data_IF_201985269532
#
_entry.id   IF_201985269532
#
_cell.length_a   1.000
_cell.length_b   1.000
_cell.length_c   1.000
_cell.angle_alpha   90.00
_cell.angle_beta   90.00
_cell.angle_gamma   90.00
#
_symmetry.space_group_name_H-M   'P 1'
#
loop_
_entity.id
_entity.type
_entity.pdbx_description
1 polymer ?
#
# COMPACT_ATOMS: atom_id res chain seq x y z
N UNK A 1 42.81 6.26 -14.54
CA UNK A 1 41.73 7.46 -14.45
C UNK A 1 40.53 6.37 -14.60
N UNK A 2 39.85 5.87 -13.83
CA UNK A 2 38.42 5.24 -13.30
C UNK A 2 37.55 6.39 -13.22
N UNK A 3 37.12 6.74 -14.12
CA UNK A 3 35.49 7.53 -13.91
C UNK A 3 34.66 6.50 -12.96
N UNK A 4 33.98 7.50 -11.74
CA UNK A 4 33.22 6.98 -11.15
C UNK A 4 31.76 7.01 -11.72
N UNK A 5 30.88 5.92 -12.04
CA UNK A 5 30.04 6.01 -12.60
C UNK A 5 28.75 5.66 -11.65
N UNK A 6 29.43 5.77 -10.16
CA UNK A 6 28.55 4.82 -9.14
C UNK A 6 27.83 5.84 -8.05
N UNK A 7 27.84 7.47 -8.29
CA UNK A 7 27.24 8.09 -7.25
C UNK A 7 25.88 8.82 -7.15
N UNK A 8 25.31 9.25 -8.24
CA UNK A 8 23.59 9.58 -8.39
C UNK A 8 22.20 8.57 -7.85
N UNK A 9 22.55 7.19 -8.31
CA UNK A 9 21.06 6.44 -7.72
C UNK A 9 21.06 6.16 -6.67
N UNK A 10 22.56 6.36 -5.86
CA UNK A 10 22.65 6.09 -4.26
C UNK A 10 22.44 7.53 -3.32
N UNK A 11 22.39 8.33 -3.76
CA UNK A 11 22.02 9.42 -3.20
C UNK A 11 20.66 9.95 -3.79
N UNK A 12 19.98 9.84 -4.77
CA UNK A 12 18.56 9.82 -4.28
C UNK A 12 18.15 8.51 -3.99
N UNK A 13 18.68 7.37 -4.22
CA UNK A 13 17.72 6.59 -2.82
C UNK A 13 17.71 6.76 -1.62
N UNK A 14 19.08 7.38 -0.93
CA UNK A 14 19.16 7.41 0.23
C UNK A 14 18.56 8.93 0.64
N UNK A 15 18.09 10.12 -0.12
CA UNK A 15 17.07 10.51 0.04
C UNK A 15 15.97 10.72 0.04
N UNK A 16 15.35 9.04 -0.63
CA UNK A 16 13.80 8.93 -0.54
C UNK A 16 13.94 8.04 1.09
N UNK A 17 14.99 7.49 1.28
CA UNK A 17 14.42 6.77 2.39
C UNK A 17 14.32 8.35 4.09
N UNK A 18 15.01 9.17 3.26
CA UNK A 18 14.60 9.95 4.49
C UNK A 18 13.66 10.96 4.28
N UNK A 19 13.03 10.93 2.90
CA UNK A 19 11.83 11.28 2.71
C UNK A 19 10.55 10.51 4.03
N UNK A 20 10.99 9.07 3.70
CA UNK A 20 10.13 8.22 4.80
C UNK A 20 10.21 8.31 6.39
N UNK A 21 11.52 8.94 6.62
CA UNK A 21 11.77 9.15 8.42
C UNK A 21 11.09 10.31 8.27
N UNK A 22 11.21 11.34 7.56
CA UNK A 22 10.48 12.55 7.45
C UNK A 22 9.10 12.96 7.72
N UNK A 23 8.61 11.70 6.89
CA UNK A 23 7.32 11.10 6.74
C UNK A 23 6.46 10.99 8.23
N UNK A 24 7.54 9.99 9.05
CA UNK A 24 7.02 9.46 9.80
C UNK A 24 7.13 10.66 11.06
N UNK A 25 8.44 11.45 10.98
CA UNK A 25 8.98 12.76 12.26
C UNK A 25 7.06 13.56 12.32
N UNK A 26 7.10 14.37 11.06
CA UNK A 26 6.02 14.94 10.56
C UNK A 26 4.73 14.64 11.26
N UNK A 27 4.15 13.38 10.90
CA UNK A 27 3.06 12.74 11.46
C UNK A 27 2.96 13.04 12.82
N UNK A 28 3.82 12.75 13.99
CA UNK A 28 3.97 12.39 15.37
C UNK A 28 4.19 13.78 15.45
N UNK A 29 4.41 14.48 14.83
CA UNK A 29 4.47 16.41 15.18
C UNK A 29 3.52 17.24 15.39
N UNK A 30 2.19 16.32 14.11
CA UNK A 30 0.66 16.93 13.82
C UNK A 30 0.35 16.05 14.60
N UNK A 31 0.19 14.60 15.28
CA UNK A 31 -0.53 14.17 16.38
C UNK A 31 -0.11 14.40 17.65
N UNK A 32 0.78 15.35 17.87
CA UNK A 32 1.24 15.73 19.71
C UNK A 32 0.48 17.32 19.30
N UNK A 33 0.34 17.72 18.32
CA UNK A 33 -0.18 19.57 18.16
C UNK A 33 -2.14 19.08 18.57
N UNK A 34 -2.61 17.91 17.65
CA UNK A 34 -3.80 17.76 18.22
C UNK A 34 -4.66 17.17 19.50
N UNK A 35 -3.68 16.84 20.11
CA UNK A 35 -3.87 17.09 21.67
C UNK A 35 -4.96 15.98 22.04
N UNK A 36 -5.73 14.75 21.49
CA UNK A 36 -6.31 14.06 21.91
C UNK A 36 -5.82 12.63 21.79
N UNK A 37 -5.38 11.53 22.63
CA UNK A 37 -6.07 10.06 22.43
C UNK A 37 -4.72 9.96 23.55
N UNK A 38 -5.66 9.39 24.78
CA UNK A 38 -4.54 8.31 25.44
C UNK A 38 -4.28 6.92 24.90
N UNK A 39 -2.85 7.04 25.64
CA UNK A 39 -2.31 5.50 24.89
C UNK A 39 -3.01 4.55 25.45
N UNK A 40 -3.11 3.12 25.49
CA UNK A 40 -3.69 2.07 26.02
C UNK A 40 -2.47 1.30 26.31
N UNK A 41 -2.30 1.80 27.89
CA UNK A 41 -0.60 1.45 28.13
C UNK A 41 -0.49 -0.61 28.19
N UNK A 42 -1.95 -1.25 27.78
CA UNK A 42 -1.79 -2.41 27.28
C UNK A 42 -1.20 -3.13 26.42
N UNK A 43 -1.10 -2.52 25.30
CA UNK A 43 -0.84 -2.69 23.85
C UNK A 43 1.30 -3.06 23.81
N UNK A 44 0.98 -4.45 24.21
CA UNK A 44 2.95 -4.55 23.89
C UNK A 44 2.86 -4.42 22.30
N UNK A 45 4.30 -3.72 22.65
CA UNK A 45 5.37 -3.49 20.96
C UNK A 45 5.47 -4.69 20.88
N UNK A 46 4.45 -5.11 19.93
CA UNK A 46 5.41 -6.92 18.97
C UNK A 46 5.72 -5.79 17.74
N UNK A 47 7.09 -6.79 17.38
CA UNK A 47 8.16 -6.09 16.35
C UNK A 47 7.75 -5.70 14.92
N UNK A 48 8.58 -5.74 13.69
CA UNK A 48 8.22 -4.91 13.08
C UNK A 48 7.04 -5.69 11.85
N UNK A 49 7.09 -6.57 12.20
CA UNK A 49 6.04 -7.97 11.89
C UNK A 49 4.18 -8.67 12.68
N UNK A 50 3.46 -8.59 12.02
CA UNK A 50 2.58 -8.94 13.08
C UNK A 50 2.41 -10.57 13.36
N UNK A 51 1.46 -10.81 14.43
CA UNK A 51 1.05 -11.94 14.79
C UNK A 51 -0.20 -11.73 14.18
N UNK A 52 -0.29 -13.15 13.65
CA UNK A 52 -2.11 -13.05 12.52
C UNK A 52 -3.11 -13.37 14.00
N UNK A 53 -3.02 -13.70 14.79
CA UNK A 53 -3.46 -14.38 16.06
C UNK A 53 -4.77 -12.72 16.72
N UNK A 54 -3.17 -11.91 16.95
CA UNK A 54 -3.77 -10.40 17.30
C UNK A 54 -4.79 -9.64 16.69
N UNK A 55 -5.54 -9.83 15.16
CA UNK A 55 -6.39 -9.40 14.70
C UNK A 55 -6.89 -10.07 13.86
N UNK A 56 -8.23 -11.04 14.17
CA UNK A 56 -9.21 -11.30 13.24
C UNK A 56 -9.77 -10.63 12.31
N UNK A 57 -9.71 -9.44 12.76
CA UNK A 57 -10.26 -7.93 11.46
C UNK A 57 -9.38 -8.19 10.41
N UNK A 58 -8.07 -8.02 10.60
CA UNK A 58 -7.05 -7.67 9.36
C UNK A 58 -6.81 -9.66 8.56
N UNK A 59 -6.83 -10.52 9.33
CA UNK A 59 -5.85 -11.60 8.89
C UNK A 59 -7.15 -12.70 9.17
N UNK A 60 -8.37 -12.22 8.87
CA UNK A 60 -9.75 -12.99 8.67
C UNK A 60 -9.48 -14.78 9.48
N UNK A 61 -8.81 -14.86 10.49
CA UNK A 61 -8.26 -16.33 11.12
C UNK A 61 -7.43 -16.65 11.02
N UNK A 62 -6.08 -16.00 10.01
CA UNK A 62 -5.12 -16.88 9.89
C UNK A 62 -4.03 -17.09 11.37
N UNK A 63 -3.19 -18.02 11.19
CA UNK A 63 -2.02 -17.98 11.94
C UNK A 63 -0.56 -18.26 11.89
N UNK A 64 -0.09 -17.74 12.57
CA UNK A 64 1.51 -17.37 12.99
C UNK A 64 2.01 -15.84 12.59
N UNK A 65 3.00 -15.90 12.28
CA UNK A 65 3.71 -14.10 12.54
C UNK A 65 3.96 -13.90 10.66
N UNK A 66 3.98 -12.63 10.74
CA UNK A 66 4.59 -12.42 9.33
C UNK A 66 4.32 -10.89 8.72
N UNK A 67 4.40 -10.53 7.95
CA UNK A 67 4.00 -9.35 7.03
C UNK A 67 2.55 -9.27 6.90
N UNK A 68 2.20 -8.21 6.78
CA UNK A 68 0.65 -7.43 6.63
C UNK A 68 0.71 -7.12 4.81
N UNK A 69 0.27 -8.06 4.16
CA UNK A 69 0.22 -8.03 2.76
C UNK A 69 -1.33 -7.23 2.04
N UNK A 70 -0.81 -6.44 1.79
CA UNK A 70 -2.40 -5.68 1.23
C UNK A 70 -2.55 -5.21 0.21
N UNK A 71 -3.46 -5.89 -0.59
CA UNK A 71 -3.60 -5.58 -2.27
C UNK A 71 -4.59 -4.40 -2.57
N UNK A 72 -4.04 -3.59 -3.14
CA UNK A 72 -4.98 -2.22 -3.72
C UNK A 72 -4.99 -1.90 -4.45
N UNK A 73 -7.06 -1.44 -4.83
CA UNK A 73 -7.76 -1.20 -5.28
C UNK A 73 -7.29 -0.23 -6.78
N UNK A 74 -7.59 -0.31 -7.98
CA UNK A 74 -6.95 0.87 -9.09
C UNK A 74 -7.20 2.65 -8.66
N UNK A 75 -8.58 2.31 -8.20
CA UNK A 75 -8.92 3.71 -8.30
C UNK A 75 -7.99 4.13 -6.64
N UNK A 76 -7.36 3.67 -5.84
CA UNK A 76 -6.38 3.62 -4.80
C UNK A 76 -5.09 4.12 -4.86
N UNK A 77 -5.03 3.25 -5.82
CA UNK A 77 -3.36 3.49 -6.73
C UNK A 77 -3.79 4.99 -7.72
N UNK A 78 -4.30 4.84 -8.22
CA UNK A 78 -4.68 6.57 -8.72
C UNK A 78 -4.45 7.34 -7.95
N UNK A 79 -5.13 7.62 -7.00
CA UNK A 79 -5.14 8.73 -5.77
C UNK A 79 -3.60 8.79 -5.01
N UNK A 80 -2.68 7.47 -5.22
CA UNK A 80 -1.58 7.47 -4.58
C UNK A 80 -0.84 8.11 -5.77
N UNK A 81 -1.01 7.90 -7.03
CA UNK A 81 -0.08 8.85 -8.05
C UNK A 81 -0.85 10.08 -8.13
N UNK A 82 -1.39 10.48 -7.80
CA UNK A 82 -2.02 12.06 -7.96
C UNK A 82 -1.45 12.89 -6.93
N UNK A 83 -1.66 12.30 -6.03
CA UNK A 83 -1.60 12.88 -4.42
C UNK A 83 -0.41 12.66 -3.68
N UNK A 84 0.53 11.75 -3.78
CA UNK A 84 1.87 10.64 -3.80
C UNK A 84 2.78 12.02 -3.06
N UNK A 85 3.10 12.71 -3.83
CA UNK A 85 4.18 13.59 -3.46
C UNK A 85 3.56 14.31 -2.08
N UNK A 86 2.41 14.81 -1.94
CA UNK A 86 1.83 15.39 -1.20
C UNK A 86 1.76 14.85 0.55
N UNK A 87 1.69 13.74 0.19
CA UNK A 87 1.47 12.39 1.03
C UNK A 87 2.65 12.31 1.57
N UNK A 88 4.18 12.26 1.06
CA UNK A 88 5.39 12.04 1.90
C UNK A 88 6.15 13.09 1.98
N UNK A 89 5.32 14.55 1.39
CA UNK A 89 6.36 15.60 1.95
C UNK A 89 5.48 16.19 3.41
N UNK A 90 4.60 14.67 3.95
CA UNK A 90 3.76 15.83 5.37
C UNK A 90 2.89 16.13 5.46
N UNK A 91 2.26 17.23 4.09
CA UNK A 91 1.33 17.77 4.12
C UNK A 91 -0.42 17.40 3.76
N UNK A 92 -1.37 18.12 4.55
CA UNK A 92 -2.25 17.95 5.10
C UNK A 92 -3.23 17.38 4.24
N UNK A 93 -3.44 16.34 3.02
CA UNK A 93 -3.97 15.91 2.15
C UNK A 93 -5.42 16.44 2.37
N UNK A 94 -5.93 16.25 3.66
CA UNK A 94 -7.88 16.32 3.89
C UNK A 94 -7.86 17.17 3.74
N UNK A 95 -6.77 18.97 4.43
CA UNK A 95 -7.27 19.98 4.02
C UNK A 95 -7.24 20.52 2.55
N UNK A 96 -6.87 19.80 1.74
CA UNK A 96 -6.80 20.42 0.47
C UNK A 96 -7.92 19.73 0.05
N UNK A 97 -8.87 18.52 0.28
CA UNK A 97 -9.92 17.80 0.01
C UNK A 97 -10.94 17.53 1.00
N UNK A 98 -11.87 18.74 1.22
CA UNK A 98 -13.22 18.46 2.31
C UNK A 98 -13.88 17.06 1.88
N UNK A 99 -14.43 16.30 2.97
CA UNK A 99 -15.13 15.54 3.40
C UNK A 99 -14.63 13.83 2.94
N UNK A 100 -15.44 13.26 3.30
CA UNK A 100 -15.04 11.69 3.32
C UNK A 100 -13.82 11.23 2.50
N UNK A 101 -13.95 11.96 1.06
CA UNK A 101 -12.54 11.64 0.59
C UNK A 101 -11.13 12.23 0.79
N UNK A 102 -11.59 13.14 1.54
CA UNK A 102 -10.04 13.51 2.26
C UNK A 102 -9.70 13.06 3.60
N UNK A 103 -10.78 12.60 4.18
CA UNK A 103 -10.66 11.41 5.21
C UNK A 103 -9.98 10.24 4.51
N UNK A 104 -10.12 9.94 3.54
CA UNK A 104 -9.60 8.79 2.94
C UNK A 104 -8.09 8.85 2.55
N UNK A 105 -8.12 9.71 2.03
CA UNK A 105 -6.70 10.26 1.73
C UNK A 105 -5.83 10.70 2.86
N UNK A 106 -5.98 10.98 4.01
CA UNK A 106 -5.35 11.16 5.28
C UNK A 106 -4.88 9.45 6.13
N UNK A 107 -5.95 8.86 5.74
CA UNK A 107 -5.93 7.67 5.98
C UNK A 107 -5.04 6.42 5.38
N UNK A 108 -4.45 7.20 4.27
CA UNK A 108 -4.06 6.19 3.55
C UNK A 108 -2.38 7.01 3.43
N UNK A 109 -2.38 8.26 3.89
CA UNK A 109 -1.05 8.76 4.30
C UNK A 109 -0.77 8.07 5.50
N UNK A 110 -1.36 8.13 6.59
CA UNK A 110 -0.88 7.68 7.42
C UNK A 110 -1.01 5.95 7.41
N UNK A 111 -1.51 5.22 7.12
CA UNK A 111 -0.92 3.81 6.45
C UNK A 111 0.26 3.63 5.72
N UNK A 112 0.54 4.64 4.61
CA UNK A 112 2.28 4.75 4.25
C UNK A 112 3.33 4.65 5.34
N UNK A 113 2.64 6.06 6.30
CA UNK A 113 3.66 6.22 7.87
C UNK A 113 3.93 4.72 8.67
N UNK A 114 2.90 4.17 8.70
CA UNK A 114 2.94 2.59 9.24
C UNK A 114 3.99 1.84 8.37
N UNK A 115 3.86 2.02 7.80
CA UNK A 115 4.25 1.25 6.39
C UNK A 115 5.99 1.58 6.54
N UNK A 116 6.75 2.76 6.74
CA UNK A 116 7.98 2.89 7.03
C UNK A 116 8.81 2.35 8.42
N UNK A 117 7.35 1.97 9.31
CA UNK A 117 7.79 0.93 10.27
C UNK A 117 7.42 0.01 10.87
N UNK A 118 6.46 -0.82 10.14
CA UNK A 118 5.91 -2.32 9.52
C UNK A 118 6.29 -2.63 8.55
N UNK A 119 6.36 -3.93 8.62
CA UNK A 119 6.50 -4.93 7.83
C UNK A 119 4.94 -5.06 6.79
N UNK A 120 4.48 -4.21 6.37
CA UNK A 120 3.52 -4.12 5.40
C UNK A 120 4.04 -4.23 3.79
N UNK A 121 3.25 -5.41 2.81
CA UNK A 121 3.51 -5.98 1.86
C UNK A 121 2.61 -5.35 0.51
N UNK A 122 3.00 -4.29 -0.01
CA UNK A 122 1.71 -4.32 -0.58
C UNK A 122 1.89 -4.80 -2.05
N UNK A 123 1.12 -5.87 -2.38
CA UNK A 123 0.80 -6.22 -3.54
C UNK A 123 0.12 -5.82 -4.44
N UNK A 124 1.27 -5.89 -5.76
CA UNK A 124 0.53 -5.09 -7.24
C UNK A 124 -0.12 -6.86 -8.11
N UNK A 125 -1.37 -5.95 -8.30
CA UNK A 125 -2.33 -6.82 -9.15
C UNK A 125 -1.76 -6.71 -11.05
N UNK A 126 -1.52 -7.57 -11.24
CA UNK A 126 -1.26 -7.59 -13.08
C UNK A 126 -2.78 -6.88 -13.57
N UNK A 127 -4.25 -7.12 -12.93
CA UNK A 127 -5.73 -6.62 -13.22
C UNK A 127 -5.08 -5.46 -13.20
N UNK A 128 -4.87 -4.71 -12.32
CA UNK A 128 -4.77 -3.05 -11.94
C UNK A 128 -4.01 -2.34 -13.43
N UNK A 129 -2.89 -3.50 -13.56
CA UNK A 129 -2.40 -2.51 -14.72
C UNK A 129 -3.38 -3.08 -16.10
N UNK A 130 -3.98 -3.88 -16.18
CA UNK A 130 -4.84 -3.80 -17.56
C UNK A 130 -5.99 -2.75 -17.60
N UNK A 131 -7.00 -2.86 -16.24
CA UNK A 131 -7.93 -1.94 -15.90
C UNK A 131 -7.44 -0.63 -16.26
N UNK A 132 -6.37 -0.48 -16.09
CA UNK A 132 -5.48 0.87 -16.06
C UNK A 132 -5.27 1.60 -17.84
N UNK A 133 -5.24 0.75 -18.56
CA UNK A 133 -5.23 0.95 -19.68
C UNK A 133 -6.21 0.82 -20.53
N UNK A 134 -7.71 0.09 -20.08
CA UNK A 134 -8.53 0.61 -20.66
C UNK A 134 -9.75 1.73 -20.22
N UNK A 135 -9.85 2.18 -18.85
CA UNK A 135 -9.50 3.34 -18.89
C UNK A 135 -9.17 4.58 -19.16
N UNK A 136 -10.13 5.35 -19.98
CA UNK A 136 -9.32 6.52 -20.56
C UNK A 136 -9.02 7.32 -18.98
N UNK A 137 -8.18 6.44 -18.68
CA UNK A 137 -7.53 7.03 -17.25
C UNK A 137 -6.76 8.91 -17.88
N UNK A 138 -7.50 9.71 -17.49
CA UNK A 138 -7.07 11.14 -17.94
C UNK A 138 -5.65 11.28 -18.39
N UNK A 139 -5.99 11.75 -19.56
CA UNK A 139 -4.56 12.66 -20.62
C UNK A 139 -3.31 12.90 -19.80
N UNK A 140 -3.36 12.88 -18.55
CA UNK A 140 -2.04 12.67 -17.61
C UNK A 140 -0.87 11.69 -17.48
N UNK A 141 -2.20 10.50 -17.89
CA UNK A 141 -1.45 9.19 -17.54
C UNK A 141 -0.82 8.41 -18.78
N UNK A 142 -0.17 9.71 -19.19
CA UNK A 142 0.53 9.55 -20.30
C UNK A 142 2.19 8.10 -19.82
N UNK A 143 3.16 7.62 -21.11
CA UNK A 143 3.86 6.39 -21.31
C UNK A 143 4.34 6.57 -19.87
N UNK A 144 4.79 8.03 -19.34
CA UNK A 144 5.52 8.30 -18.51
C UNK A 144 5.24 7.79 -17.04
N UNK A 145 3.91 7.91 -16.79
CA UNK A 145 3.25 7.37 -15.79
C UNK A 145 3.16 5.61 -16.07
N UNK A 146 3.21 5.24 -17.46
CA UNK A 146 3.48 3.85 -17.46
C UNK A 146 4.64 3.18 -17.52
N UNK A 147 5.93 3.83 -17.52
CA UNK A 147 7.38 3.59 -16.57
C UNK A 147 7.27 3.59 -14.74
N UNK A 148 6.66 5.04 -14.41
CA UNK A 148 6.45 5.28 -13.79
C UNK A 148 5.72 3.87 -12.86
N UNK A 149 4.73 3.19 -13.24
CA UNK A 149 4.04 2.39 -12.61
C UNK A 149 4.53 0.80 -13.15
N UNK A 150 5.50 1.04 -14.16
CA UNK A 150 5.82 -0.46 -14.25
C UNK A 150 7.29 -0.29 -13.14
N UNK A 151 8.20 0.82 -12.65
CA UNK A 151 9.47 0.58 -11.97
C UNK A 151 8.54 0.26 -10.53
N UNK A 152 7.66 1.07 -10.00
CA UNK A 152 7.02 0.77 -9.33
C UNK A 152 6.69 -1.08 -9.07
N UNK A 153 5.64 -1.59 -9.98
CA UNK A 153 5.59 -2.59 -10.04
C UNK A 153 6.96 -3.76 -9.51
N UNK A 154 8.04 -3.50 -10.49
CA UNK A 154 9.34 -4.31 -10.57
C UNK A 154 10.07 -4.04 -8.81
N UNK A 155 10.00 -2.25 -8.23
CA UNK A 155 10.43 -2.44 -6.83
C UNK A 155 9.93 -3.37 -5.98
N UNK A 156 8.64 -3.47 -5.76
CA UNK A 156 7.45 -4.19 -5.04
C UNK A 156 7.77 -5.63 -5.17
N UNK A 157 8.17 -5.80 -6.16
CA UNK A 157 8.25 -7.77 -6.94
C UNK A 157 10.02 -8.40 -6.51
N UNK A 158 11.00 -7.10 -6.52
CA UNK A 158 12.70 -7.31 -6.56
C UNK A 158 12.62 -7.60 -4.93
N UNK A 159 11.73 -7.65 -3.98
CA UNK A 159 12.71 -7.68 -2.76
C UNK A 159 12.59 -9.07 -1.79
N UNK A 160 14.22 -9.67 -1.71
CA UNK A 160 14.49 -11.01 -1.43
C UNK A 160 13.86 -11.52 -0.32
N UNK A 161 12.83 -10.92 0.11
CA UNK A 161 11.67 -11.92 1.12
C UNK A 161 10.32 -12.53 0.14
N UNK A 162 10.44 -12.03 -1.50
CA UNK A 162 8.96 -12.40 -1.70
C UNK A 162 9.89 -13.80 -2.33
N UNK A 163 11.08 -14.32 -1.63
CA UNK A 163 11.18 -16.07 -1.88
C UNK A 163 9.69 -17.42 -1.63
N UNK A 164 9.79 -18.08 -2.89
CA UNK A 164 8.60 -18.53 -3.11
C UNK A 164 8.53 -19.58 -1.70
N UNK A 165 9.38 -19.68 -0.95
CA UNK A 165 9.09 -20.24 0.01
C UNK A 165 8.06 -19.85 1.06
N UNK A 166 7.10 -18.55 1.16
CA UNK A 166 6.52 -17.94 1.63
C UNK A 166 5.34 -18.10 1.23
N UNK A 167 4.86 -18.25 -0.03
CA UNK A 167 4.18 -18.93 -0.69
C UNK A 167 2.95 -19.87 -0.40
N UNK A 168 4.12 -20.95 -0.09
CA UNK A 168 3.58 -22.02 0.69
C UNK A 168 2.78 -22.19 1.77
N UNK A 169 2.14 -21.61 2.86
CA UNK A 169 1.23 -20.75 3.48
C UNK A 169 -0.10 -20.22 3.01
N UNK A 170 0.13 -19.68 1.57
CA UNK A 170 -0.72 -19.10 0.64
C UNK A 170 -2.54 -20.38 0.59
N UNK A 171 -3.03 -20.86 1.68
CA UNK A 171 -4.10 -21.99 1.96
C UNK A 171 -4.28 -22.10 0.25
N UNK A 172 -3.78 -23.06 -0.41
CA UNK A 172 -4.83 -23.49 -1.59
C UNK A 172 -6.00 -23.58 -1.94
N UNK A 173 -6.52 -22.10 -2.08
CA UNK A 173 -8.29 -22.21 -1.73
C UNK A 173 -8.90 -23.50 -3.18
N UNK A 174 -9.48 -23.87 -2.96
CA UNK A 174 -10.45 -25.07 -3.88
C UNK A 174 -10.93 -24.09 -4.98
N UNK A 175 -10.49 -24.20 -6.44
CA UNK A 175 -10.96 -22.76 -7.13
C UNK A 175 -12.79 -22.81 -7.22
N UNK A 176 -13.29 -23.61 -7.05
CA UNK A 176 -14.76 -23.38 -6.80
C UNK A 176 -15.24 -22.80 -5.45
N UNK A 177 -14.65 -22.60 -4.57
CA UNK A 177 -15.04 -21.79 -3.40
C UNK A 177 -14.43 -20.54 -3.22
N UNK A 178 -13.54 -20.49 -4.56
CA UNK A 178 -12.92 -18.68 -5.11
C UNK A 178 -14.13 -18.35 -5.83
N UNK A 179 -14.91 -19.37 -6.82
CA UNK A 179 -15.75 -18.75 -7.71
C UNK A 179 -17.06 -18.39 -6.82
N UNK A 180 -17.33 -19.25 -5.91
CA UNK A 180 -18.11 -18.91 -5.18
C UNK A 180 -18.40 -17.46 -4.07
N UNK A 181 -17.12 -16.90 -3.90
CA UNK A 181 -17.13 -15.96 -2.82
C UNK A 181 -17.24 -14.59 -3.68
N UNK A 182 -16.26 -14.93 -5.26
CA UNK A 182 -16.22 -13.87 -6.21
C UNK A 182 -17.96 -13.40 -6.77
N UNK A 183 -18.88 -14.64 -7.10
CA UNK A 183 -19.90 -13.93 -7.43
C UNK A 183 -20.73 -13.05 -6.50
N UNK A 184 -20.51 -12.41 -5.58
CA UNK A 184 -20.67 -11.70 -4.22
C UNK A 184 -20.04 -10.30 -4.98
N UNK A 185 -19.07 -10.05 -4.97
CA UNK A 185 -18.55 -8.94 -5.81
C UNK A 185 -18.88 -7.98 -7.20
N UNK A 186 -19.42 -7.15 -7.31
CA UNK A 186 -19.88 -6.88 -8.21
C UNK A 186 -18.88 -7.07 -9.56
N UNK A 187 -19.89 -7.72 -10.52
CA UNK A 187 -19.28 -8.26 -11.98
C UNK A 187 -18.27 -7.22 -12.43
N UNK A 188 -17.30 -7.91 -13.49
CA UNK A 188 -16.45 -6.65 -14.36
C UNK A 188 -15.16 -6.50 -13.73
N UNK A 189 -14.40 -5.76 -13.62
CA UNK A 189 -13.29 -5.53 -13.19
C UNK A 189 -12.77 -6.01 -11.67
N UNK A 190 -14.00 -5.56 -11.01
CA UNK A 190 -13.61 -5.63 -9.38
C UNK A 190 -13.36 -7.18 -9.05
N UNK A 191 -14.16 -8.40 -9.95
CA UNK A 191 -14.04 -9.66 -9.98
C UNK A 191 -12.48 -9.95 -9.75
N UNK A 192 -12.26 -9.45 -10.97
CA UNK A 192 -10.52 -9.86 -11.76
C UNK A 192 -9.44 -9.20 -10.66
N UNK A 193 -10.00 -8.44 -10.21
CA UNK A 193 -9.02 -7.71 -9.17
C UNK A 193 -8.80 -8.98 -7.71
N UNK A 194 -10.07 -8.84 -7.35
CA UNK A 194 -10.41 -9.44 -5.78
C UNK A 194 -9.60 -10.89 -5.85
N UNK A 195 -10.11 -11.44 -7.55
CA UNK A 195 -9.91 -13.07 -7.69
C UNK A 195 -7.72 -13.00 -7.85
N UNK A 196 -7.68 -11.99 -8.09
CA UNK A 196 -5.92 -11.78 -8.63
C UNK A 196 -5.60 -11.90 -6.87
N UNK A 197 -6.01 -10.66 -5.88
CA UNK A 197 -5.51 -10.66 -4.60
C UNK A 197 -5.78 -12.09 -4.18
N UNK A 198 -6.36 -12.84 -3.74
CA UNK A 198 -6.74 -14.03 -3.41
C UNK A 198 -5.71 -15.05 -3.98
N UNK A 199 -5.61 -14.98 -5.20
CA UNK A 199 -4.86 -15.61 -5.94
C UNK A 199 -2.98 -15.53 -5.29
N UNK A 200 -2.56 -14.16 -5.37
CA UNK A 200 -1.42 -13.31 -4.58
C UNK A 200 -1.36 -14.30 -2.69
N UNK A 201 -2.48 -14.33 -2.69
CA UNK A 201 -2.67 -14.51 -0.59
C UNK A 201 -2.63 -13.26 -0.03
N UNK A 202 -2.84 -12.10 -0.83
CA UNK A 202 -2.96 -11.47 -0.14
C UNK A 202 -4.34 -11.32 1.47
N UNK A 203 -3.75 -10.28 2.44
CA UNK A 203 -4.53 -10.10 3.39
C UNK A 203 -5.61 -9.59 3.85
N UNK A 204 -5.34 -8.32 2.80
CA UNK A 204 -6.44 -7.20 2.94
C UNK A 204 -6.40 -6.80 1.48
N UNK A 205 -7.63 -6.56 1.08
CA UNK A 205 -8.13 -6.03 -0.31
C UNK A 205 -8.54 -4.73 0.12
N UNK A 206 -7.45 -3.18 0.00
CA UNK A 206 -8.06 -2.45 0.06
C UNK A 206 -8.67 -1.47 -1.09
N UNK A 207 -10.15 -1.19 -0.91
CA UNK A 207 -10.70 -0.13 -1.85
C UNK A 207 -11.96 0.66 -1.22
N UNK A 208 -12.21 1.50 -1.72
CA UNK A 208 -13.32 2.95 -1.57
C UNK A 208 -14.55 2.08 -2.04
N UNK A 209 -14.64 1.18 -3.09
CA UNK A 209 -15.96 0.49 -4.26
C UNK A 209 -16.59 0.03 -2.77
N UNK A 210 -18.18 0.65 -2.07
CA UNK A 210 -18.84 -0.02 -1.61
C UNK A 210 -19.63 -1.12 -1.83
N UNK A 211 -20.04 -1.74 -3.73
CA UNK A 211 -19.91 -2.37 -3.69
C UNK A 211 -19.12 -3.60 -2.92
N UNK A 212 -17.82 -3.53 -3.46
CA UNK A 212 -17.07 -4.35 -2.87
C UNK A 212 -16.98 -4.56 -1.61
N UNK A 213 -16.86 -3.79 -1.20
CA UNK A 213 -17.24 -3.78 0.49
C UNK A 213 -18.18 -4.43 1.46
N UNK A 214 -19.42 -4.36 0.61
CA UNK A 214 -20.39 -5.18 1.07
C UNK A 214 -20.43 -6.79 0.79
N UNK A 215 -19.14 -7.10 0.03
CA UNK A 215 -18.72 -8.21 -0.18
C UNK A 215 -17.86 -9.29 1.06
N UNK A 216 -17.45 -8.30 1.77
CA UNK A 216 -16.76 -8.34 2.69
C UNK A 216 -16.69 -9.37 3.52
N UNK A 217 -17.93 -10.14 3.89
CA UNK A 217 -17.97 -11.14 4.83
C UNK A 217 -18.04 -12.41 4.21
N UNK A 218 -18.25 -12.50 2.81
CA UNK A 218 -18.04 -13.49 2.31
C UNK A 218 -16.32 -13.98 1.72
N UNK A 219 -15.51 -12.92 1.53
CA UNK A 219 -14.33 -13.13 0.80
C UNK A 219 -13.47 -13.18 2.25
N UNK A 220 -14.21 -12.96 3.31
CA UNK A 220 -13.71 -12.99 5.19
C UNK A 220 -13.24 -14.64 4.90
N UNK A 221 -14.11 -15.57 4.93
CA UNK A 221 -14.68 -16.98 4.34
C UNK A 221 -13.33 -17.55 3.97
N UNK A 222 -12.59 -17.02 3.01
CA UNK A 222 -11.32 -17.49 2.34
C UNK A 222 -10.27 -16.69 2.33
N UNK A 223 -10.42 -15.89 4.00
CA UNK A 223 -8.83 -15.22 4.12
C UNK A 223 -8.23 -13.72 3.46
N UNK A 224 -9.39 -13.34 3.51
CA UNK A 224 -8.99 -12.04 2.74
C UNK A 224 -10.38 -10.81 3.34
N UNK A 225 -9.65 -9.95 4.03
CA UNK A 225 -10.66 -8.80 4.47
C UNK A 225 -10.56 -7.65 3.61
N UNK A 226 -11.86 -7.30 3.21
CA UNK A 226 -12.27 -6.32 2.19
C UNK A 226 -12.27 -5.22 2.85
N UNK A 227 -11.47 -3.95 2.98
CA UNK A 227 -11.30 -2.80 3.93
C UNK A 227 -11.53 -1.46 2.88
N UNK A 228 -11.62 -0.12 3.54
CA UNK A 228 -11.28 0.96 3.08
C UNK A 228 -10.34 1.66 4.04
N UNK A 229 -9.56 2.67 3.50
CA UNK A 229 -8.45 3.00 4.13
C UNK A 229 -8.38 3.74 5.61
N UNK A 230 -10.18 3.60 6.06
CA UNK A 230 -10.43 4.16 7.30
C UNK A 230 -10.24 2.60 8.39
N UNK A 231 -10.56 2.00 7.65
CA UNK A 231 -11.41 0.54 8.35
C UNK A 231 -9.74 -0.05 8.42
N UNK A 232 -8.60 -0.05 7.60
CA UNK A 232 -7.94 -0.64 7.53
C UNK A 232 -6.86 0.13 8.97
N UNK A 233 -6.58 1.63 8.91
CA UNK A 233 -6.19 2.36 9.97
C UNK A 233 -6.92 2.09 11.15
N UNK A 234 -8.01 1.84 11.45
CA UNK A 234 -8.65 1.64 12.70
C UNK A 234 -7.98 0.42 13.24
N UNK A 235 -8.28 -0.36 12.04
CA UNK A 235 -7.57 -1.70 12.61
C UNK A 235 -6.01 -1.86 12.93
N UNK A 236 -5.24 -1.17 12.60
CA UNK A 236 -4.07 -1.07 12.70
C UNK A 236 -3.60 -0.51 14.14
N UNK A 237 -4.51 0.63 14.16
CA UNK A 237 -5.01 1.28 15.47
C UNK A 237 -4.76 0.17 16.76
N UNK A 238 -6.39 -0.53 16.58
CA UNK A 238 -6.85 -1.55 17.46
C UNK A 238 -5.71 -2.73 17.60
N UNK A 239 -4.62 -2.56 16.18
CA UNK A 239 -3.39 -3.77 16.97
C UNK A 239 -2.42 -3.53 17.48
N UNK A 240 -2.08 -1.62 17.37
CA UNK A 240 -1.08 -1.36 18.13
C UNK A 240 -0.17 -0.76 17.28
N UNK A 241 0.00 -0.88 15.98
CA UNK A 241 0.85 -0.75 15.12
C UNK A 241 1.19 0.72 15.11
N UNK A 242 0.22 2.20 15.83
CA UNK A 242 0.46 3.65 15.65
C UNK A 242 0.91 3.98 17.22
N UNK A 243 1.48 2.69 17.79
CA UNK A 243 1.93 3.06 19.00
C UNK A 243 2.86 4.27 18.95
N UNK A 244 4.12 4.15 18.39
CA UNK A 244 4.77 4.85 17.84
C UNK A 244 4.41 6.62 17.79
N UNK A 245 3.23 6.78 17.50
CA UNK A 245 2.73 7.97 17.71
C UNK A 245 2.88 8.79 19.25
N UNK A 246 2.62 8.23 20.13
CA UNK A 246 2.83 8.48 21.43
C UNK A 246 3.92 8.01 22.36
N UNK A 247 4.40 6.49 21.95
CA UNK A 247 5.62 6.28 22.67
C UNK A 247 6.82 6.25 21.21
N UNK A 248 7.48 7.23 21.54
CA UNK A 248 9.13 6.87 20.95
C UNK A 248 9.94 5.83 21.05
N UNK A 249 9.52 4.61 22.20
CA UNK A 249 10.43 3.75 22.17
C UNK A 249 9.44 2.45 21.74
N UNK A 250 8.45 2.57 20.95
CA UNK A 250 7.55 1.95 20.01
C UNK A 250 8.41 2.29 18.61
N UNK A 251 9.42 2.67 18.62
CA UNK A 251 9.24 3.05 17.05
C UNK A 251 10.53 1.69 16.99
N UNK A 252 10.81 0.99 15.86
CA UNK A 252 11.70 -0.50 15.42
C UNK A 252 12.86 0.55 15.03
N UNK A 253 14.14 -0.56 15.07
CA UNK A 253 15.06 -0.57 14.22
C UNK A 253 15.86 -1.94 14.13
N UNK A 254 16.30 -2.07 13.23
CA UNK A 254 15.80 -1.57 11.81
C UNK A 254 15.03 -1.05 11.14
N UNK A 255 14.53 0.04 10.75
CA UNK A 255 13.22 0.22 10.22
C UNK A 255 13.39 -0.92 8.57
N UNK A 256 12.07 -1.41 8.33
CA UNK A 256 11.58 -2.37 7.60
C UNK A 256 12.01 -1.18 6.03
N UNK A 257 12.62 -2.61 5.41
CA UNK A 257 13.04 -2.17 3.97
C UNK A 257 12.90 -0.57 3.13
N UNK A 258 13.46 0.06 3.89
CA UNK A 258 13.57 1.10 3.13
C UNK A 258 13.63 1.28 1.67
N UNK A 259 14.53 0.49 1.27
CA UNK A 259 14.75 0.12 -0.38
C UNK A 259 13.15 0.24 -1.05
N UNK A 260 12.29 -0.56 -0.43
CA UNK A 260 11.21 -0.37 -1.25
C UNK A 260 10.14 0.86 -0.82
N UNK A 261 10.62 1.79 0.50
CA UNK A 261 10.02 3.04 0.00
C UNK A 261 11.11 4.12 -0.33
N UNK A 262 11.98 3.85 -0.66
CA UNK A 262 12.25 4.41 -1.37
C UNK A 262 12.04 4.32 -3.28
N UNK A 263 11.81 3.14 -3.34
CA UNK A 263 11.92 2.65 -4.68
C UNK A 263 9.99 3.83 -5.05
N UNK A 264 8.97 3.50 -4.08
CA UNK A 264 7.96 4.09 -4.24
C UNK A 264 7.44 5.20 -4.19
N UNK A 265 8.36 5.88 -3.45
CA UNK A 265 9.10 7.75 -3.50
C UNK A 265 9.18 7.99 -5.43
N UNK A 266 10.21 7.34 -5.88
CA UNK A 266 10.71 7.41 -6.92
C UNK A 266 10.39 6.96 -8.10
N UNK A 267 9.12 6.20 -7.86
CA UNK A 267 7.96 5.45 -9.05
C UNK A 267 7.25 7.11 -9.14
N UNK A 268 6.60 8.00 -8.19
CA UNK A 268 5.83 8.74 -8.04
C UNK A 268 6.02 9.89 -9.43
N UNK A 269 5.52 10.56 -10.29
CA UNK A 269 5.31 11.00 -11.78
C UNK A 269 6.45 12.29 -11.36
N UNK A 270 7.33 13.12 -11.84
CA UNK A 270 8.23 14.32 -11.14
C UNK A 270 7.65 15.67 -11.53
N UNK A 271 7.42 16.03 -10.19
CA UNK A 271 6.49 17.80 -10.32
C UNK A 271 7.04 18.46 -11.16
N UNK A 272 6.21 18.90 -12.33
CA UNK A 272 6.31 20.15 -13.12
C UNK A 272 6.85 20.14 -14.66
N UNK A 273 7.07 18.46 -14.84
CA UNK A 273 7.16 18.57 -16.25
C UNK A 273 5.79 18.32 -17.14
N UNK A 274 5.93 18.62 -17.89
CA UNK A 274 4.39 18.46 -19.20
C UNK A 274 4.60 17.25 -19.82
N UNK A 275 3.02 16.58 -19.93
CA UNK A 275 3.40 15.13 -20.21
C UNK A 275 4.04 15.27 -21.86
N UNK A 276 4.49 14.59 -21.75
CA UNK A 276 5.18 14.61 -23.14
C UNK A 276 4.64 14.14 -24.56
N UNK A 277 4.45 14.72 -25.51
CA UNK A 277 3.59 14.51 -26.62
C UNK A 277 3.72 13.36 -27.34
N UNK A 278 3.08 12.14 -27.42
CA UNK A 278 3.17 10.89 -27.76
C UNK A 278 3.74 10.72 -28.93
N UNK A 279 4.64 10.24 -29.28
CA UNK A 279 5.08 9.72 -30.04
C UNK A 279 5.08 8.14 -30.55
N UNK A 280 4.08 7.64 -31.39
CA UNK A 280 3.70 6.56 -31.83
C UNK A 280 5.05 5.86 -31.65
N UNK A 281 5.07 4.73 -30.80
CA UNK A 281 5.96 3.52 -30.86
C UNK A 281 5.16 2.65 -29.65
N UNK A 282 4.28 1.23 -31.23
CA UNK A 282 3.97 0.21 -30.56
C UNK A 282 4.52 -0.92 -30.25
N UNK A 283 6.08 -0.90 -28.84
CA UNK A 283 6.94 -1.76 -28.75
C UNK A 283 5.49 -2.90 -28.22
N UNK A 284 5.15 -4.33 -28.57
CA UNK A 284 4.82 -5.22 -27.99
C UNK A 284 5.50 -5.64 -26.70
N UNK A 285 5.08 -5.62 -25.77
CA UNK A 285 6.06 -6.65 -24.54
C UNK A 285 6.03 -8.14 -24.93
N UNK A 286 6.74 -8.62 -24.68
CA UNK A 286 7.21 -10.14 -24.22
C UNK A 286 6.02 -10.57 -23.09
#
# INVERSE_FOLDING_TARGET
MVEVFMDSGTAEMHRFEAMGIQLVETIIARAGLTGSVTSNPRMRVIGPDFDYRESSVMFAGRVGRGPLRVAMDTNLLIDYFEHGHAMWAGESVAKAHVGEYGEHLEALQLILAVWVLRDIEFVMLKESLRDSKHRKLAPHLDKRNRRAWMEFYSALTHSPHHSADRADAAQRLHPRLIDWVIEAVPAGGDQRLVRAALNDGAHVYLTRDKGVVRASDQLRVVGLSVMTPGDLLEALSLYGALNFLWDPTSLYWPLPDQEKVAHMIWALPKRGEPPEDGGNDVGELP
#
